data_IF_249121380229
#
_entry.id   IF_249121380229
#
_cell.length_a   1.000
_cell.length_b   1.000
_cell.length_c   1.000
_cell.angle_alpha   90.00
_cell.angle_beta   90.00
_cell.angle_gamma   90.00
#
_symmetry.space_group_name_H-M   'P 1'
#
loop_
_entity.id
_entity.type
_entity.pdbx_description
1 polymer ?
#
# COMPACT_ATOMS: atom_id res chain seq x y z
N UNK A 1 -27.95 11.10 16.45
CA UNK A 1 -28.44 11.70 17.82
C UNK A 1 -26.91 11.34 18.61
N UNK A 2 -26.35 12.25 19.02
CA UNK A 2 -24.86 12.52 19.41
C UNK A 2 -24.63 12.03 21.12
N UNK A 3 -23.67 10.79 20.88
CA UNK A 3 -23.45 10.53 22.56
C UNK A 3 -21.95 11.24 22.80
N UNK A 4 -21.86 12.36 23.14
CA UNK A 4 -21.27 13.08 23.73
C UNK A 4 -20.83 13.34 24.69
N UNK A 5 -21.73 12.49 25.82
CA UNK A 5 -21.87 12.88 27.11
C UNK A 5 -21.38 12.27 28.41
N UNK A 6 -20.68 11.08 28.45
CA UNK A 6 -19.77 10.86 29.80
C UNK A 6 -18.49 11.62 30.30
N UNK A 7 -17.70 12.29 29.28
CA UNK A 7 -16.40 12.75 29.46
C UNK A 7 -16.07 14.00 30.35
N UNK A 8 -16.81 14.43 30.60
CA UNK A 8 -16.69 16.00 31.69
C UNK A 8 -16.82 15.53 33.30
N UNK A 9 -16.76 14.69 33.21
CA UNK A 9 -16.49 15.18 34.74
C UNK A 9 -15.14 14.27 35.12
N UNK A 10 -13.95 14.25 35.41
CA UNK A 10 -13.09 13.91 36.11
C UNK A 10 -11.59 15.01 35.76
N UNK A 11 -11.72 15.57 37.79
CA UNK A 11 -10.07 16.05 37.13
C UNK A 11 -10.04 17.70 36.70
N UNK A 12 -10.17 18.78 38.09
CA UNK A 12 -9.40 20.30 37.70
C UNK A 12 -8.19 19.83 37.59
N UNK A 13 -7.62 20.08 36.46
CA UNK A 13 -6.59 20.69 35.59
C UNK A 13 -6.94 21.80 34.53
N UNK A 14 -6.67 22.99 34.23
CA UNK A 14 -6.40 23.72 33.65
C UNK A 14 -6.54 23.68 32.00
N UNK A 15 -7.01 22.36 31.81
CA UNK A 15 -6.48 21.78 30.40
C UNK A 15 -8.02 21.78 29.54
N UNK A 16 -8.11 22.65 28.59
CA UNK A 16 -8.88 23.34 27.72
C UNK A 16 -9.00 22.24 26.50
N UNK A 17 -10.16 21.67 26.31
CA UNK A 17 -10.59 21.13 24.92
C UNK A 17 -9.73 21.90 24.04
N UNK A 18 -9.70 21.10 23.35
CA UNK A 18 -8.63 21.62 21.86
C UNK A 18 -9.68 20.74 20.89
N UNK A 19 -10.56 21.33 20.11
CA UNK A 19 -10.56 20.83 18.85
C UNK A 19 -10.06 21.15 17.58
N UNK A 20 -9.26 21.00 16.69
CA UNK A 20 -9.09 20.87 15.18
C UNK A 20 -9.65 20.40 14.30
N UNK A 21 -9.84 20.78 13.53
CA UNK A 21 -10.39 20.85 12.06
C UNK A 21 -9.15 20.84 10.75
N UNK A 22 -9.82 20.31 9.60
CA UNK A 22 -9.34 20.30 8.24
C UNK A 22 -10.26 19.46 7.36
N UNK A 23 -9.82 20.66 6.16
CA UNK A 23 -10.79 19.76 4.42
C UNK A 23 -9.81 19.84 3.65
N UNK A 24 -9.37 18.75 2.82
CA UNK A 24 -8.60 18.09 1.62
C UNK A 24 -9.47 17.94 0.52
N UNK A 25 -9.60 18.75 -0.66
CA UNK A 25 -9.88 18.35 -2.12
C UNK A 25 -8.98 17.94 -2.39
N UNK A 26 -9.66 16.63 -3.74
CA UNK A 26 -8.45 16.05 -4.39
C UNK A 26 -9.19 15.54 -5.66
N UNK A 27 -8.35 16.11 -6.88
CA UNK A 27 -8.96 15.47 -8.12
C UNK A 27 -7.81 14.34 -8.53
N UNK A 28 -8.34 13.55 -9.09
CA UNK A 28 -7.26 12.22 -9.71
C UNK A 28 -7.93 11.76 -10.63
N UNK A 29 -6.92 12.03 -12.09
CA UNK A 29 -7.43 11.34 -13.07
C UNK A 29 -5.90 9.90 -13.25
N UNK A 30 -6.82 9.41 -13.22
CA UNK A 30 -6.12 8.16 -14.42
C UNK A 30 -6.11 7.60 -16.14
N UNK A 31 -5.64 7.24 -16.40
CA UNK A 31 -6.00 6.62 -18.06
C UNK A 31 -4.48 5.62 -18.09
N UNK A 32 -5.11 4.31 -18.63
CA UNK A 32 -4.02 3.07 -18.87
C UNK A 32 -4.41 2.79 -20.75
N UNK A 33 -3.49 3.18 -21.51
CA UNK A 33 -3.13 2.15 -22.77
C UNK A 33 -2.81 0.96 -22.86
N UNK A 34 -3.62 0.29 -23.25
CA UNK A 34 -2.51 -1.29 -23.20
C UNK A 34 -2.05 -1.86 -24.98
N UNK A 35 -1.68 -2.97 -24.52
CA UNK A 35 -1.20 -3.46 -25.91
C UNK A 35 -0.42 -2.37 -27.38
N UNK A 36 1.03 -1.67 -26.30
CA UNK A 36 1.28 -0.91 -27.24
C UNK A 36 2.70 -1.22 -27.61
N UNK A 37 3.02 -2.32 -27.18
CA UNK A 37 4.61 -2.78 -27.08
C UNK A 37 5.06 -3.81 -27.04
N UNK A 38 3.83 -4.96 -26.92
CA UNK A 38 3.36 -6.27 -27.24
C UNK A 38 2.39 -7.21 -28.18
N UNK A 39 2.22 -8.60 -27.49
CA UNK A 39 1.21 -9.14 -28.14
C UNK A 39 -0.16 -8.90 -27.85
N UNK A 40 -0.65 -7.80 -26.76
CA UNK A 40 -1.75 -7.65 -26.25
C UNK A 40 -2.56 -6.54 -26.95
N UNK A 41 -2.14 -6.41 -28.32
CA UNK A 41 -3.03 -5.47 -28.65
C UNK A 41 -5.18 -4.94 -29.15
N UNK A 42 -5.33 -6.48 -28.43
CA UNK A 42 -6.80 -5.91 -28.29
C UNK A 42 -7.08 -5.74 -26.99
N UNK A 43 -6.67 -5.58 -26.04
CA UNK A 43 -7.05 -5.09 -24.77
C UNK A 43 -7.67 -3.80 -24.71
N UNK A 44 -8.61 -3.66 -24.00
CA UNK A 44 -9.14 -2.31 -24.02
C UNK A 44 -8.70 -1.28 -23.40
N UNK A 45 -8.72 -0.42 -23.70
CA UNK A 45 -8.04 0.95 -22.85
C UNK A 45 -9.19 1.43 -21.87
N UNK A 46 -8.47 1.88 -20.66
CA UNK A 46 -9.05 2.69 -19.14
C UNK A 46 -8.89 4.01 -19.24
N UNK A 47 -9.78 4.72 -18.84
CA UNK A 47 -9.86 6.13 -18.09
C UNK A 47 -11.01 6.07 -16.77
N UNK A 48 -10.32 7.42 -16.09
CA UNK A 48 -11.53 7.20 -15.30
C UNK A 48 -11.01 8.73 -14.06
N UNK A 49 -11.73 9.71 -14.28
CA UNK A 49 -11.68 11.12 -13.49
C UNK A 49 -12.56 10.74 -11.67
N UNK A 50 -11.78 10.96 -10.78
CA UNK A 50 -12.80 11.12 -9.68
C UNK A 50 -12.61 12.29 -9.24
N UNK A 51 -13.46 13.06 -8.21
CA UNK A 51 -13.10 13.85 -6.86
C UNK A 51 -13.33 13.37 -6.11
N UNK A 52 -12.90 14.01 -4.78
CA UNK A 52 -12.75 13.45 -3.62
C UNK A 52 -12.37 14.63 -2.61
N UNK A 53 -12.80 14.41 -1.23
CA UNK A 53 -13.18 15.67 -0.10
C UNK A 53 -13.09 14.47 1.17
N UNK A 54 -12.06 15.05 1.81
CA UNK A 54 -11.28 15.08 3.07
C UNK A 54 -11.18 15.59 4.30
N UNK A 55 -12.52 14.95 5.43
CA UNK A 55 -12.60 15.83 6.74
C UNK A 55 -12.24 15.65 7.43
N UNK A 56 -10.95 16.25 8.12
CA UNK A 56 -10.37 15.70 9.24
C UNK A 56 -10.94 16.37 10.69
N UNK A 57 -11.04 16.06 11.79
CA UNK A 57 -11.82 16.57 12.87
C UNK A 57 -10.76 15.43 13.70
N UNK A 58 -10.27 16.84 14.92
CA UNK A 58 -9.31 15.99 16.53
C UNK A 58 -9.66 16.82 17.63
N UNK A 59 -10.55 15.71 18.30
CA UNK A 59 -10.17 17.00 20.08
C UNK A 59 -9.36 16.41 20.81
N UNK A 60 -8.71 17.16 21.29
CA UNK A 60 -7.86 16.56 22.23
C UNK A 60 -8.32 17.38 23.48
N UNK A 61 -7.75 16.60 24.99
CA UNK A 61 -8.00 16.64 26.53
C UNK A 61 -7.06 15.94 27.24
N UNK A 62 -6.37 16.66 27.80
CA UNK A 62 -5.43 16.30 28.43
C UNK A 62 -4.75 15.07 27.87
N UNK A 63 -4.68 14.21 28.21
CA UNK A 63 -3.75 12.81 27.70
C UNK A 63 -4.72 11.79 26.90
N UNK A 64 -5.90 12.60 26.72
CA UNK A 64 -6.79 11.95 25.40
C UNK A 64 -7.09 12.88 23.94
N UNK A 65 -7.28 11.67 22.95
CA UNK A 65 -7.44 12.54 21.70
C UNK A 65 -8.38 11.60 21.12
N UNK A 66 -9.35 12.14 20.37
CA UNK A 66 -10.73 11.53 19.64
C UNK A 66 -10.27 11.85 18.26
N UNK A 67 -10.15 11.01 17.32
CA UNK A 67 -9.60 11.23 15.82
C UNK A 67 -10.91 10.51 15.12
N UNK A 68 -11.27 11.70 14.09
CA UNK A 68 -12.31 11.10 13.33
C UNK A 68 -11.80 11.30 11.75
N UNK A 69 -11.37 10.79 10.55
CA UNK A 69 -11.26 11.13 9.43
C UNK A 69 -12.78 10.67 8.53
N UNK A 70 -13.25 11.33 7.37
CA UNK A 70 -14.03 11.29 6.68
C UNK A 70 -13.53 11.28 4.93
N UNK A 71 -14.00 10.62 4.76
CA UNK A 71 -13.48 10.81 3.00
C UNK A 71 -14.89 10.09 2.32
N UNK A 72 -15.43 11.25 1.41
CA UNK A 72 -16.16 11.14 0.31
C UNK A 72 -15.24 11.14 -1.68
N UNK A 73 -15.71 10.14 -2.16
CA UNK A 73 -15.03 10.21 -3.62
C UNK A 73 -16.05 10.28 -4.63
N UNK A 74 -16.17 10.90 -5.49
CA UNK A 74 -17.38 10.74 -6.84
C UNK A 74 -16.30 10.68 -8.00
N UNK A 75 -16.63 9.16 -8.74
CA UNK A 75 -16.73 9.70 -9.90
C UNK A 75 -17.02 10.70 -10.76
N UNK A 76 -16.51 11.07 -11.68
CA UNK A 76 -17.02 12.14 -12.96
C UNK A 76 -17.30 12.10 -14.17
N UNK A 77 -16.32 10.73 -14.78
CA UNK A 77 -15.97 10.43 -16.11
C UNK A 77 -15.19 8.67 -16.11
N UNK A 78 -15.17 8.26 -17.54
CA UNK A 78 -14.69 7.34 -17.53
C UNK A 78 -15.06 6.19 -17.74
N UNK A 79 -14.70 4.76 -17.67
CA UNK A 79 -14.91 3.82 -17.89
C UNK A 79 -14.53 2.71 -17.13
N UNK A 80 -14.53 2.35 -15.70
CA UNK A 80 -13.40 1.78 -14.92
C UNK A 80 -13.74 0.36 -14.71
N UNK A 81 -15.80 0.06 -14.73
CA UNK A 81 -15.99 -0.88 -14.68
C UNK A 81 -16.40 -1.69 -16.03
N UNK A 82 -16.52 -0.78 -16.91
CA UNK A 82 -16.41 -2.15 -18.41
C UNK A 82 -15.82 -3.15 -18.13
N UNK A 83 -16.51 -3.87 -19.32
CA UNK A 83 -15.42 -5.51 -19.00
C UNK A 83 -14.62 -5.78 -20.59
N UNK A 84 -13.48 -5.82 -20.54
CA UNK A 84 -12.56 -6.11 -21.41
C UNK A 84 -13.34 -7.30 -22.47
N UNK A 85 -13.43 -6.95 -23.54
CA UNK A 85 -14.33 -8.59 -24.47
C UNK A 85 -13.26 -9.30 -24.40
N UNK A 86 -11.89 -9.14 -24.52
CA UNK A 86 -11.08 -10.60 -24.89
C UNK A 86 -10.98 -11.49 -23.28
N UNK A 87 -10.67 -10.66 -22.28
CA UNK A 87 -10.30 -10.76 -20.94
C UNK A 87 -11.71 -11.30 -19.93
N UNK A 88 -12.96 -10.34 -20.30
CA UNK A 88 -13.94 -10.40 -18.95
C UNK A 88 -13.70 -9.67 -17.61
N UNK A 89 -12.52 -8.54 -17.66
CA UNK A 89 -12.15 -8.28 -16.26
C UNK A 89 -12.03 -6.82 -16.90
N UNK A 90 -12.69 -5.71 -15.94
CA UNK A 90 -12.92 -4.54 -15.97
C UNK A 90 -11.01 -4.37 -15.59
N UNK A 91 -10.65 -2.43 -15.25
CA UNK A 91 -9.66 -2.01 -15.09
C UNK A 91 -8.93 -2.35 -13.68
N UNK A 92 -7.90 -2.66 -13.56
CA UNK A 92 -6.94 -2.49 -12.16
C UNK A 92 -6.72 -1.24 -11.66
N UNK A 93 -6.78 -0.15 -12.16
CA UNK A 93 -5.90 0.96 -11.57
C UNK A 93 -6.71 1.75 -11.46
N UNK A 94 -8.06 2.30 -12.58
CA UNK A 94 -9.02 3.30 -12.94
C UNK A 94 -10.37 2.79 -11.60
N UNK A 95 -10.78 1.59 -11.88
CA UNK A 95 -11.78 1.40 -10.75
C UNK A 95 -11.37 1.43 -9.31
N UNK A 96 -9.95 1.32 -8.88
CA UNK A 96 -9.93 1.95 -7.79
C UNK A 96 -9.82 3.33 -7.03
N UNK A 97 -10.09 4.18 -8.18
CA UNK A 97 -10.61 5.48 -7.80
C UNK A 97 -11.90 6.00 -7.31
N UNK A 98 -12.69 4.57 -6.98
CA UNK A 98 -14.07 4.31 -6.63
C UNK A 98 -14.36 3.55 -5.21
N UNK A 99 -15.25 2.68 -5.94
CA UNK A 99 -15.36 1.51 -4.61
C UNK A 99 -15.39 0.32 -5.53
N UNK A 100 -14.35 -0.34 -5.38
CA UNK A 100 -14.19 -1.54 -6.01
C UNK A 100 -14.79 -2.72 -5.58
N UNK A 101 -15.61 -2.58 -4.43
CA UNK A 101 -16.36 -3.85 -3.74
C UNK A 101 -18.15 -3.27 -4.73
N UNK A 102 -17.86 -2.53 -4.88
CA UNK A 102 -19.37 -1.82 -5.11
C UNK A 102 -19.70 -0.89 -6.61
N UNK A 103 -19.05 -1.65 -7.72
CA UNK A 103 -18.91 -1.33 -9.07
C UNK A 103 -20.18 0.31 -9.38
N UNK A 104 -21.44 -0.46 -8.77
CA UNK A 104 -22.25 -0.17 -9.39
C UNK A 104 -22.51 1.48 -8.42
N UNK A 105 -21.66 1.66 -7.70
CA UNK A 105 -21.64 3.25 -6.99
C UNK A 105 -20.77 4.27 -7.73
N UNK A 106 -21.30 5.35 -7.98
CA UNK A 106 -20.32 6.38 -8.22
C UNK A 106 -20.19 7.15 -7.58
N UNK A 107 -20.30 7.32 -6.27
CA UNK A 107 -20.08 7.98 -5.25
C UNK A 107 -19.57 6.86 -3.88
N UNK A 108 -19.11 7.48 -3.04
CA UNK A 108 -18.77 7.14 -1.79
C UNK A 108 -18.63 7.70 -1.02
N UNK A 109 -18.86 7.56 0.94
CA UNK A 109 -18.35 8.41 1.74
C UNK A 109 -18.11 7.41 2.57
N UNK A 110 -17.75 7.04 3.59
CA UNK A 110 -16.65 6.47 4.96
C UNK A 110 -16.28 6.96 5.76
N UNK A 111 -16.55 6.88 6.99
CA UNK A 111 -15.77 7.13 8.45
C UNK A 111 -14.51 6.07 7.79
N UNK A 112 -13.25 6.51 7.85
CA UNK A 112 -12.24 5.90 7.27
C UNK A 112 -11.78 5.72 8.91
N UNK A 113 -11.46 6.84 9.74
CA UNK A 113 -10.80 6.62 10.75
C UNK A 113 -12.10 7.09 11.80
N UNK A 114 -11.88 6.49 13.21
CA UNK A 114 -12.60 7.00 14.29
C UNK A 114 -11.79 6.34 15.24
N UNK A 115 -10.90 7.16 16.03
CA UNK A 115 -10.15 6.39 17.09
C UNK A 115 -10.08 7.17 17.90
N UNK A 116 -9.96 6.56 19.36
CA UNK A 116 -9.61 6.99 20.96
C UNK A 116 -8.49 6.54 21.35
N UNK A 117 -8.16 7.56 21.26
CA UNK A 117 -6.68 7.02 21.92
C UNK A 117 -5.80 8.09 23.51
N UNK A 118 -5.56 6.96 23.88
CA UNK A 118 -4.77 8.04 25.30
C UNK A 118 -3.38 7.66 25.11
N UNK A 119 -2.75 8.88 25.54
CA UNK A 119 -1.17 9.29 25.51
C UNK A 119 -0.53 9.15 27.19
N UNK A 120 -0.05 8.53 27.57
CA UNK A 120 0.74 8.60 28.46
C UNK A 120 2.29 9.18 28.60
N UNK A 121 3.49 9.00 29.25
CA UNK A 121 4.86 9.52 28.98
C UNK A 121 5.56 8.08 28.09
N UNK A 122 5.21 7.47 28.74
CA UNK A 122 5.84 6.30 27.74
C UNK A 122 5.24 5.21 26.91
N UNK A 123 4.14 5.70 26.46
CA UNK A 123 2.70 5.09 25.51
C UNK A 123 1.99 5.53 25.00
N UNK A 124 1.28 5.23 23.89
CA UNK A 124 -0.08 5.33 23.17
C UNK A 124 -0.46 4.29 23.38
N UNK A 125 -1.83 3.91 23.89
CA UNK A 125 -2.84 3.34 23.42
C UNK A 125 -4.42 3.83 22.52
N UNK A 126 -4.74 3.22 21.70
CA UNK A 126 -5.67 3.77 20.56
C UNK A 126 -6.48 2.64 20.72
N UNK A 127 -7.52 2.41 20.21
CA UNK A 127 -8.71 1.71 19.77
C UNK A 127 -9.38 2.34 19.02
N UNK A 128 -10.48 1.53 18.02
CA UNK A 128 -11.45 2.34 17.01
C UNK A 128 -10.77 1.74 15.38
N UNK A 129 -10.77 2.75 14.87
CA UNK A 129 -10.20 2.73 13.35
C UNK A 129 -9.01 3.50 13.28
N UNK A 130 -8.01 3.02 12.67
CA UNK A 130 -6.91 3.60 12.52
C UNK A 130 -5.89 3.14 11.05
N UNK A 131 -4.56 4.24 11.20
CA UNK A 131 -4.04 4.06 9.94
C UNK A 131 -2.48 3.35 10.83
N UNK A 132 -2.13 2.36 10.00
CA UNK A 132 -0.21 1.68 10.24
C UNK A 132 0.15 2.20 9.27
N UNK A 133 1.71 1.85 9.19
CA UNK A 133 3.06 2.00 8.64
C UNK A 133 3.67 1.24 8.61
N UNK A 134 3.62 0.03 8.23
CA UNK A 134 4.42 -1.12 8.24
C UNK A 134 3.95 -1.27 6.97
N UNK A 135 5.25 -2.10 6.06
CA UNK A 135 5.92 -1.92 4.99
C UNK A 135 4.99 -3.62 4.43
N UNK A 136 3.88 -4.01 4.38
CA UNK A 136 2.96 -4.65 3.99
C UNK A 136 1.48 -3.78 4.66
N UNK A 137 1.06 -3.73 6.04
CA UNK A 137 0.37 -3.00 6.27
C UNK A 137 0.12 -1.73 6.58
N UNK A 138 -0.38 -0.58 5.81
CA UNK A 138 0.02 1.08 5.48
C UNK A 138 -1.05 1.67 5.04
N UNK A 139 -1.20 2.75 5.38
CA UNK A 139 -2.68 3.75 4.81
C UNK A 139 -1.95 4.12 3.62
N UNK A 140 -1.72 3.58 2.63
CA UNK A 140 -1.68 3.54 0.90
C UNK A 140 -2.23 4.89 0.36
N UNK A 141 -1.40 6.23 -0.24
CA UNK A 141 -2.41 7.08 -1.14
C UNK A 141 -2.31 6.91 -1.90
N UNK A 142 -1.70 6.30 -2.94
CA UNK A 142 -2.25 5.94 -4.41
C UNK A 142 -3.64 5.64 -5.09
N UNK A 143 -4.18 6.12 -3.91
CA UNK A 143 -6.02 5.65 -4.51
C UNK A 143 -6.37 6.88 -3.84
N UNK A 144 -7.79 7.12 -4.05
CA UNK A 144 -8.48 8.07 -3.10
C UNK A 144 -8.97 7.71 -1.80
N UNK A 145 -8.90 6.66 -1.90
CA UNK A 145 -9.23 6.42 -0.12
C UNK A 145 -8.55 5.47 0.07
N UNK A 146 -7.71 5.65 1.84
CA UNK A 146 -6.51 4.86 1.89
C UNK A 146 -7.29 3.42 2.45
N UNK A 147 -6.82 2.65 3.03
CA UNK A 147 -6.41 1.44 4.16
C UNK A 147 -6.40 1.58 5.09
N UNK A 148 -7.25 1.35 5.85
CA UNK A 148 -7.53 1.77 7.42
C UNK A 148 -8.26 0.17 8.17
N UNK A 149 -7.18 0.21 9.24
CA UNK A 149 -7.48 -0.93 10.35
C UNK A 149 -8.41 -1.21 11.48
N UNK A 150 -9.11 -1.15 11.82
CA UNK A 150 -10.42 -1.83 13.01
C UNK A 150 -9.51 -2.45 14.00
N UNK A 151 -9.50 -2.14 15.25
CA UNK A 151 -8.82 -2.84 16.80
C UNK A 151 -8.69 -1.88 17.42
N UNK A 152 -7.19 -2.47 18.12
CA UNK A 152 -6.46 -1.71 19.18
C UNK A 152 -4.92 -1.99 18.71
N UNK A 153 -4.71 -0.81 18.94
CA UNK A 153 -3.38 -1.33 19.07
C UNK A 153 -2.22 -0.23 20.59
N UNK A 154 -0.72 -0.61 20.60
CA UNK A 154 0.12 -0.24 21.84
C UNK A 154 1.28 0.62 20.62
N UNK A 155 1.50 1.77 21.15
CA UNK A 155 2.84 1.96 20.67
C UNK A 155 3.50 2.77 21.85
N UNK A 156 4.75 2.28 21.74
CA UNK A 156 6.05 3.20 23.11
C UNK A 156 6.86 3.68 22.31
N UNK A 157 7.43 4.97 23.09
CA UNK A 157 8.70 5.82 22.83
C UNK A 157 10.00 5.51 23.54
N UNK A 158 10.33 4.57 23.82
CA UNK A 158 11.93 3.83 24.61
C UNK A 158 12.82 4.93 24.15
N UNK A 159 13.80 5.10 24.99
CA UNK A 159 15.45 5.58 24.54
C UNK A 159 15.58 4.73 23.11
N UNK A 160 15.64 3.64 23.28
CA UNK A 160 16.63 2.98 22.39
C UNK A 160 15.63 2.30 21.26
N UNK A 161 14.05 2.24 21.75
CA UNK A 161 13.40 1.21 20.50
C UNK A 161 11.79 1.93 20.59
N UNK A 162 11.62 1.92 19.37
CA UNK A 162 10.42 2.64 18.82
C UNK A 162 9.41 1.33 18.76
N UNK A 163 8.18 1.00 19.50
CA UNK A 163 7.63 -0.68 19.15
C UNK A 163 6.35 -0.22 19.17
N UNK A 164 5.17 -0.62 18.06
CA UNK A 164 4.19 -0.78 18.30
C UNK A 164 3.45 -2.02 18.27
N UNK A 165 2.63 -2.48 18.43
CA UNK A 165 1.88 -4.16 18.96
C UNK A 165 0.17 -3.35 18.02
N UNK A 166 -0.62 -4.34 17.41
CA UNK A 166 -2.11 -4.06 17.13
C UNK A 166 -2.03 -5.67 16.68
N UNK A 167 -3.98 -5.53 17.40
CA UNK A 167 -4.73 -6.78 17.07
C UNK A 167 -6.11 -5.94 16.29
N UNK A 168 -5.64 -6.64 14.85
CA UNK A 168 -6.66 -6.08 13.80
C UNK A 168 -7.92 -7.00 13.77
N UNK A 169 -9.51 -6.65 13.98
CA UNK A 169 -10.50 -7.33 13.79
C UNK A 169 -11.44 -7.41 12.40
N UNK A 170 -10.74 -6.12 11.92
CA UNK A 170 -11.67 -5.84 10.71
C UNK A 170 -10.81 -4.87 9.63
N UNK A 171 -10.69 -4.75 8.66
CA UNK A 171 -10.25 -3.44 7.60
C UNK A 171 -10.85 -3.44 6.44
N UNK A 172 -10.87 -1.86 6.37
CA UNK A 172 -10.98 -1.22 5.21
C UNK A 172 -10.39 -1.24 4.27
N UNK A 173 -10.36 -2.28 3.22
CA UNK A 173 -9.07 -2.21 2.04
C UNK A 173 -9.19 -0.65 1.16
N UNK A 174 -7.50 -0.58 0.73
CA UNK A 174 -8.25 0.81 -0.13
C UNK A 174 -9.05 1.39 -1.51
N UNK A 175 -9.98 1.99 -1.74
CA UNK A 175 -11.50 1.96 -2.36
C UNK A 175 -11.97 1.19 -2.11
N UNK A 176 -12.17 0.85 -1.07
CA UNK A 176 -13.61 -0.10 -0.52
C UNK A 176 -14.79 0.85 0.40
N UNK A 177 -15.96 0.03 0.30
CA UNK A 177 -17.28 0.90 1.02
C UNK A 177 -17.34 0.75 2.33
N UNK A 178 -16.30 -0.21 3.06
CA UNK A 178 -16.66 -0.50 4.17
C UNK A 178 -15.59 -1.09 4.75
N UNK A 179 -15.43 -1.47 6.54
CA UNK A 179 -14.82 -2.61 6.84
C UNK A 179 -15.09 -3.96 6.96
N UNK A 180 -14.08 -4.85 6.35
CA UNK A 180 -14.80 -6.46 6.45
C UNK A 180 -13.64 -7.20 7.45
N UNK A 181 -14.34 -8.01 8.07
CA UNK A 181 -13.29 -9.05 8.27
C UNK A 181 -11.82 -9.55 8.08
N UNK A 182 -11.33 -9.91 8.77
CA UNK A 182 -9.79 -10.50 8.11
C UNK A 182 -9.91 -12.00 7.29
N UNK A 183 -10.56 -12.32 7.31
CA UNK A 183 -11.32 -13.63 6.51
C UNK A 183 -11.75 -13.01 5.35
N UNK A 184 -12.66 -12.28 5.60
CA UNK A 184 -13.59 -11.56 4.05
C UNK A 184 -12.36 -10.40 3.47
N UNK A 185 -11.70 -10.01 3.71
CA UNK A 185 -10.68 -9.07 3.68
C UNK A 185 -9.38 -9.65 2.42
N UNK A 186 -9.07 -11.36 2.92
CA UNK A 186 -8.05 -11.94 2.53
C UNK A 186 -8.47 -11.75 1.31
N UNK A 187 -7.43 -12.27 0.15
CA UNK A 187 -7.84 -12.33 -1.61
C UNK A 187 -8.99 -11.94 -1.64
N UNK A 188 -9.37 -10.79 -1.47
CA UNK A 188 -10.69 -9.93 -1.90
C UNK A 188 -10.82 -9.75 -3.09
N UNK A 189 -9.55 -8.63 -3.47
CA UNK A 189 -9.62 -8.35 -4.87
C UNK A 189 -8.22 -9.19 -5.38
N UNK A 190 -8.45 -8.91 -6.90
CA UNK A 190 -7.22 -9.89 -7.75
C UNK A 190 -6.81 -11.75 -6.46
N UNK A 191 -7.72 -12.05 -6.68
CA UNK A 191 -7.46 -13.32 -5.81
C UNK A 191 -6.17 -13.76 -6.30
N UNK A 192 -5.63 -13.75 -7.74
CA UNK A 192 -4.73 -14.66 -8.41
C UNK A 192 -5.03 -16.01 -8.68
N UNK A 193 -4.10 -16.61 -9.14
CA UNK A 193 -4.89 -18.38 -9.93
C UNK A 193 -4.43 -18.99 -8.16
N UNK A 194 -4.77 -20.19 -7.82
CA UNK A 194 -3.96 -21.49 -7.03
C UNK A 194 -2.62 -21.99 -7.77
N UNK A 195 -2.39 -22.94 -6.98
CA UNK A 195 -1.19 -23.91 -8.10
C UNK A 195 -1.99 -24.58 -8.79
N UNK A 196 -2.99 -24.95 -9.50
CA UNK A 196 -3.63 -25.52 -10.14
C UNK A 196 -3.73 -25.20 -11.25
N UNK A 197 -3.95 -23.76 -11.34
CA UNK A 197 -4.25 -22.47 -12.54
C UNK A 197 -5.58 -22.01 -12.44
N UNK A 198 -6.31 -22.64 -11.57
CA UNK A 198 -7.81 -22.07 -11.12
C UNK A 198 -7.83 -21.01 -10.74
N UNK A 199 -9.02 -20.40 -10.77
CA UNK A 199 -9.14 -19.17 -9.68
C UNK A 199 -9.27 -19.26 -8.48
N UNK A 200 -8.50 -18.67 -7.46
CA UNK A 200 -8.80 -18.76 -6.12
C UNK A 200 -9.97 -18.58 -5.34
N UNK A 201 -10.69 -19.55 -4.26
CA UNK A 201 -11.66 -19.29 -3.80
C UNK A 201 -11.68 -18.48 -2.74
N UNK A 202 -12.34 -17.44 -2.84
CA UNK A 202 -12.15 -16.21 -1.51
C UNK A 202 -13.11 -16.46 -0.23
N UNK A 203 -13.89 -17.20 -0.07
CA UNK A 203 -15.32 -17.65 0.49
C UNK A 203 -14.82 -17.94 1.96
N UNK A 204 -13.63 -19.25 1.96
CA UNK A 204 -13.33 -20.02 2.91
C UNK A 204 -12.48 -19.73 3.64
N UNK A 205 -11.55 -18.81 3.27
CA UNK A 205 -10.71 -18.43 4.45
C UNK A 205 -11.04 -18.29 5.67
N UNK A 206 -10.34 -18.72 6.74
CA UNK A 206 -10.48 -18.90 7.99
C UNK A 206 -9.39 -17.83 8.67
N UNK A 207 -9.41 -16.71 9.06
CA UNK A 207 -8.98 -15.92 9.84
C UNK A 207 -9.33 -14.67 10.58
N UNK A 208 -9.36 -15.16 11.80
CA UNK A 208 -10.39 -14.40 12.67
C UNK A 208 -9.96 -13.00 13.20
N UNK A 209 -8.63 -12.87 13.16
CA UNK A 209 -7.49 -11.24 13.66
C UNK A 209 -6.79 -11.67 12.52
N UNK A 210 -5.51 -10.18 12.55
CA UNK A 210 -4.39 -9.99 12.32
C UNK A 210 -3.61 -9.70 13.36
N UNK A 211 -2.51 -9.39 13.54
CA UNK A 211 -1.67 -8.82 14.67
C UNK A 211 -0.08 -8.76 13.56
N UNK A 212 0.25 -7.20 14.08
CA UNK A 212 0.90 -6.34 13.70
C UNK A 212 2.00 -6.15 14.60
N UNK A 213 3.21 -6.70 14.56
CA UNK A 213 4.08 -6.12 15.59
C UNK A 213 5.55 -5.53 14.58
N UNK A 214 5.74 -4.30 15.82
CA UNK A 214 7.01 -3.47 14.61
C UNK A 214 7.65 -2.68 16.19
N UNK A 215 9.01 -3.07 15.89
CA UNK A 215 10.09 -2.24 16.31
C UNK A 215 11.12 -1.88 15.70
N UNK A 216 11.74 -0.59 15.88
CA UNK A 216 12.17 -0.21 15.47
C UNK A 216 13.61 0.32 16.27
N UNK A 217 14.72 0.48 16.12
CA UNK A 217 15.79 1.07 16.56
C UNK A 217 16.79 2.30 15.54
N UNK A 218 16.56 3.55 15.70
CA UNK A 218 18.26 4.34 15.26
C UNK A 218 19.41 4.65 16.15
N UNK A 219 20.33 4.38 15.56
CA UNK A 219 21.68 4.41 15.90
C UNK A 219 22.17 5.34 15.10
N UNK A 220 23.30 6.22 16.11
CA UNK A 220 24.13 7.78 15.43
C UNK A 220 25.19 7.38 15.67
N UNK A 221 26.23 7.34 15.73
CA UNK A 221 27.79 7.37 15.90
C UNK A 221 28.47 8.08 14.84
N UNK A 222 29.03 9.39 15.25
CA UNK A 222 30.03 10.01 14.66
C UNK A 222 29.41 10.40 13.61
N UNK A 223 29.85 9.70 11.88
CA UNK A 223 29.38 10.16 10.85
C UNK A 223 28.47 8.85 10.58
N UNK A 224 28.71 8.24 11.11
CA UNK A 224 27.36 6.49 10.61
C UNK A 224 26.04 7.09 11.35
N UNK A 225 24.84 6.73 10.67
CA UNK A 225 23.63 6.76 10.45
C UNK A 225 23.18 4.91 10.46
N UNK A 226 22.81 4.61 11.72
CA UNK A 226 21.95 2.92 11.35
C UNK A 226 20.42 3.31 11.46
N UNK A 227 19.64 2.25 11.09
CA UNK A 227 18.30 1.79 11.52
C UNK A 227 18.22 0.47 11.26
N UNK A 228 17.31 -0.22 12.54
CA UNK A 228 17.14 -1.61 12.52
C UNK A 228 15.91 -1.96 12.61
N UNK A 229 14.87 -2.13 12.23
CA UNK A 229 13.90 -2.48 12.01
C UNK A 229 12.92 -3.56 11.47
N UNK A 230 12.21 -4.34 12.84
CA UNK A 230 11.85 -5.82 12.61
C UNK A 230 10.53 -5.67 12.50
N UNK A 231 9.88 -5.72 11.55
CA UNK A 231 8.47 -6.16 11.32
C UNK A 231 7.98 -7.81 11.51
N UNK A 232 6.78 -7.95 12.07
CA UNK A 232 5.90 -9.26 11.91
C UNK A 232 4.67 -8.91 11.97
N UNK A 233 4.23 -9.79 11.12
CA UNK A 233 2.49 -10.35 11.07
C UNK A 233 2.17 -11.22 10.89
N UNK A 234 0.86 -11.49 11.48
CA UNK A 234 0.77 -13.01 12.51
C UNK A 234 -0.96 -12.94 11.63
N UNK A 235 -1.08 -13.84 10.59
CA UNK A 235 -2.79 -13.93 10.33
C UNK A 235 -2.85 -15.24 11.25
N UNK A 236 -3.43 -15.65 12.19
CA UNK A 236 -3.55 -16.99 13.23
C UNK A 236 -4.14 -18.29 11.94
N UNK A 237 -3.68 -19.23 12.02
CA UNK A 237 -3.96 -20.38 11.14
C UNK A 237 -3.62 -20.12 9.64
N UNK A 238 -3.23 -19.02 9.30
CA UNK A 238 -3.11 -18.45 7.70
C UNK A 238 -1.49 -18.69 7.56
N UNK A 239 -0.78 -17.66 8.04
CA UNK A 239 0.65 -17.64 7.76
C UNK A 239 1.15 -16.56 8.36
N UNK A 240 2.25 -16.37 8.94
CA UNK A 240 3.36 -15.42 9.11
C UNK A 240 4.59 -14.95 8.89
N UNK A 241 4.97 -13.45 8.93
CA UNK A 241 5.85 -13.02 8.15
C UNK A 241 6.79 -12.24 8.82
N UNK A 242 7.76 -12.36 8.49
CA UNK A 242 8.93 -11.74 9.89
C UNK A 242 9.78 -10.76 8.63
N UNK A 243 9.63 -9.83 9.11
CA UNK A 243 10.55 -8.41 7.82
C UNK A 243 11.79 -8.12 8.81
N UNK A 244 12.95 -8.17 8.45
CA UNK A 244 13.91 -7.34 8.86
C UNK A 244 14.86 -6.44 7.46
N UNK A 245 14.72 -5.08 8.49
CA UNK A 245 15.09 -3.50 7.28
C UNK A 245 15.96 -3.21 8.11
N UNK A 246 17.57 -3.32 7.43
CA UNK A 246 18.60 -2.43 8.09
C UNK A 246 18.95 -1.68 7.41
N UNK A 247 18.93 -0.16 7.74
CA UNK A 247 19.55 0.91 6.66
C UNK A 247 20.79 1.17 7.57
N UNK A 248 22.24 1.16 7.00
CA UNK A 248 23.19 2.17 7.30
C UNK A 248 23.78 3.34 6.28
N UNK A 249 23.66 4.44 6.45
CA UNK A 249 24.26 5.55 5.53
C UNK A 249 25.60 6.39 6.20
N UNK A 250 26.72 6.56 5.50
CA UNK A 250 27.65 7.14 6.14
C UNK A 250 27.93 8.53 4.54
N UNK A 251 27.66 9.68 5.03
CA UNK A 251 28.10 10.81 4.55
C UNK A 251 26.69 10.58 3.31
N UNK A 252 27.21 10.87 1.71
CA UNK A 252 26.30 10.92 1.20
C UNK A 252 25.27 9.69 0.82
N UNK A 253 26.34 8.68 1.05
CA UNK A 253 25.73 6.58 0.54
C UNK A 253 24.87 6.40 1.94
N UNK A 254 23.92 5.22 1.12
CA UNK A 254 22.91 4.35 1.61
C UNK A 254 22.91 2.84 1.70
N UNK A 255 23.56 2.53 2.22
CA UNK A 255 22.71 0.65 1.96
C UNK A 255 21.32 0.51 3.10
N UNK A 256 20.85 -0.06 2.17
CA UNK A 256 19.15 -0.75 2.76
C UNK A 256 19.50 -1.94 2.33
N UNK A 257 19.04 -2.86 3.36
CA UNK A 257 19.09 -4.06 3.78
C UNK A 257 17.86 -4.65 3.79
N UNK A 258 17.01 -5.58 3.59
CA UNK A 258 16.06 -6.63 3.62
C UNK A 258 16.13 -7.72 3.53
N UNK A 259 15.68 -8.71 4.44
CA UNK A 259 15.33 -9.87 4.61
C UNK A 259 13.74 -10.27 4.67
N UNK A 260 13.46 -11.58 4.43
CA UNK A 260 11.85 -11.49 4.58
C UNK A 260 11.89 -13.11 4.80
N UNK A 261 11.05 -13.81 5.57
CA UNK A 261 10.70 -15.23 5.59
C UNK A 261 8.62 -15.06 5.93
N UNK A 262 8.84 -15.75 4.89
CA UNK A 262 7.00 -16.49 5.56
C UNK A 262 6.88 -17.53 5.37
N UNK A 263 5.56 -18.17 6.46
CA UNK A 263 5.61 -19.72 6.39
C UNK A 263 3.95 -19.94 6.94
N UNK A 264 3.67 -20.96 6.79
CA UNK A 264 2.68 -21.22 6.59
C UNK A 264 2.40 -21.43 8.38
N UNK A 265 0.95 -21.11 9.06
CA UNK A 265 0.43 -21.74 10.28
C UNK A 265 -1.06 -22.15 9.98
N UNK A 266 -0.93 -23.60 10.46
CA UNK A 266 -2.18 -24.62 10.77
C UNK A 266 -2.48 -24.75 9.57
N UNK A 267 -3.58 -25.14 9.16
CA UNK A 267 -4.26 -25.23 7.44
C UNK A 267 -4.00 -24.34 6.39
N UNK A 268 -2.94 -23.19 6.63
CA UNK A 268 -2.95 -21.65 5.29
C UNK A 268 -4.42 -21.10 5.52
N UNK A 269 -5.07 -21.43 6.21
CA UNK A 269 -7.07 -20.95 6.30
C UNK A 269 -7.47 -21.51 5.91
N UNK A 270 -7.27 -22.91 5.18
CA UNK A 270 -8.60 -23.51 4.85
C UNK A 270 -8.58 -25.09 5.18
N UNK A 271 -8.89 -26.14 5.94
CA UNK A 271 -9.06 -27.44 5.66
C UNK A 271 -8.69 -28.08 4.88
N UNK A 272 -9.24 -27.36 3.44
CA UNK A 272 -9.04 -28.12 2.21
C UNK A 272 -7.76 -27.64 1.52
N UNK A 273 -6.74 -28.47 1.30
CA UNK A 273 -5.42 -27.40 1.12
C UNK A 273 -5.54 -26.72 -0.35
N UNK A 274 -6.07 -27.36 -1.45
CA UNK A 274 -6.78 -26.72 -2.82
C UNK A 274 -7.65 -25.18 -2.41
N UNK A 275 -7.81 -25.05 -0.96
CA UNK A 275 -8.69 -23.59 -0.80
C UNK A 275 -8.00 -22.91 -0.03
N UNK A 276 -6.65 -23.71 0.95
CA UNK A 276 -6.06 -22.42 1.46
C UNK A 276 -5.21 -21.02 0.55
N UNK A 277 -5.17 -20.37 1.73
CA UNK A 277 -4.77 -19.26 0.93
C UNK A 277 -3.28 -18.83 1.18
N UNK A 278 -2.77 -20.09 2.07
CA UNK A 278 -1.02 -19.95 2.27
C UNK A 278 -1.43 -21.46 1.85
N UNK A 279 -1.01 -21.94 0.66
CA UNK A 279 -0.92 -23.23 -0.08
C UNK A 279 0.73 -24.08 -0.01
N UNK A 280 1.64 -23.48 0.09
CA UNK A 280 3.73 -23.47 0.28
C UNK A 280 3.17 -23.49 1.80
N UNK A 281 4.58 -24.08 2.02
CA UNK A 281 5.22 -24.13 3.64
C UNK A 281 6.10 -22.99 3.79
N UNK A 282 6.91 -22.42 2.99
CA UNK A 282 7.33 -21.42 3.29
C UNK A 282 7.42 -20.54 2.28
N UNK A 283 7.91 -19.01 2.04
CA UNK A 283 8.51 -18.47 1.00
C UNK A 283 9.96 -17.45 1.73
N UNK A 284 10.76 -16.93 1.21
CA UNK A 284 11.98 -16.35 1.14
C UNK A 284 12.20 -15.11 0.55
N UNK A 285 12.53 -14.31 0.90
CA UNK A 285 12.81 -12.72 -0.07
C UNK A 285 14.40 -11.85 0.38
N UNK A 286 14.90 -11.58 -0.49
CA UNK A 286 16.16 -10.78 0.16
C UNK A 286 16.51 -9.62 -1.00
N UNK A 287 16.81 -8.55 -0.45
CA UNK A 287 16.66 -7.55 -1.48
C UNK A 287 18.01 -5.89 -0.56
N UNK A 288 18.58 -5.67 -1.46
CA UNK A 288 19.22 -4.68 -0.88
C UNK A 288 19.45 -3.64 -2.07
N UNK A 289 19.47 -2.16 -1.26
CA UNK A 289 19.43 -1.00 -2.31
C UNK A 289 20.84 -0.32 -1.67
N UNK A 290 21.59 0.03 -2.74
CA UNK A 290 22.74 1.23 -2.54
C UNK A 290 21.96 2.32 -3.52
N UNK A 291 22.08 3.44 -2.78
CA UNK A 291 21.83 5.34 -3.05
C UNK A 291 23.04 5.62 -2.85
N UNK A 292 23.32 6.79 -3.75
CA UNK A 292 24.01 7.50 -3.33
C UNK A 292 23.61 9.32 -3.78
N UNK A 293 23.94 9.95 -3.25
CA UNK A 293 23.92 11.69 -3.11
C UNK A 293 24.39 12.29 -4.01
N UNK A 294 24.93 13.30 -4.90
CA UNK A 294 25.49 13.88 -5.29
C UNK A 294 24.53 15.62 -5.55
N UNK A 295 24.95 16.25 -4.83
CA UNK A 295 24.15 17.49 -4.81
C UNK A 295 22.60 16.97 -4.56
N UNK A 296 21.85 17.44 -5.22
CA UNK A 296 20.53 17.46 -5.10
C UNK A 296 19.82 16.28 -5.91
N UNK A 297 20.55 15.31 -5.97
CA UNK A 297 19.99 14.28 -6.94
C UNK A 297 20.63 12.64 -6.06
N UNK A 298 19.28 11.81 -5.95
CA UNK A 298 19.57 10.40 -5.76
C UNK A 298 19.75 10.03 -6.22
N UNK A 299 20.89 8.98 -6.74
CA UNK A 299 20.94 7.78 -7.71
C UNK A 299 20.66 6.88 -6.55
N UNK A 300 20.19 5.66 -7.48
CA UNK A 300 19.94 4.52 -6.77
C UNK A 300 19.81 3.12 -7.81
N UNK A 301 20.81 1.88 -6.94
CA UNK A 301 20.44 0.70 -7.86
C UNK A 301 19.75 -0.19 -6.64
N UNK A 302 19.04 -1.09 -6.81
CA UNK A 302 18.53 -1.93 -6.14
C UNK A 302 18.33 -3.29 -7.15
N UNK A 303 18.59 -4.56 -6.35
CA UNK A 303 18.17 -6.07 -6.37
C UNK A 303 17.60 -6.35 -5.42
N UNK A 304 16.57 -7.46 -6.07
CA UNK A 304 15.87 -8.24 -4.42
C UNK A 304 15.90 -9.82 -5.51
N UNK A 305 15.48 -10.81 -4.61
CA UNK A 305 15.26 -12.08 -5.11
C UNK A 305 14.35 -12.79 -4.25
N UNK A 306 13.19 -13.26 -4.79
CA UNK A 306 12.65 -14.30 -4.18
C UNK A 306 12.84 -15.47 -4.18
N UNK A 307 12.62 -16.33 -3.15
CA UNK A 307 13.40 -17.62 -3.43
C UNK A 307 11.99 -18.94 -4.05
N UNK A 308 12.81 -20.05 -4.19
CA UNK A 308 12.09 -21.06 -4.68
C UNK A 308 11.12 -22.12 -4.11
N UNK A 309 11.06 -21.75 -2.81
CA UNK A 309 10.31 -22.40 -1.83
C UNK A 309 8.90 -22.27 -1.96
N UNK A 310 8.18 -21.04 -2.47
CA UNK A 310 6.83 -20.33 -2.56
C UNK A 310 7.04 -19.11 -3.04
N UNK A 311 5.18 -19.04 -3.44
CA UNK A 311 5.24 -17.30 -3.40
C UNK A 311 4.98 -16.69 -2.38
N UNK A 312 5.66 -15.14 -2.41
CA UNK A 312 5.60 -14.48 -1.29
C UNK A 312 3.68 -13.61 -1.55
N UNK A 313 3.44 -13.80 -0.65
CA UNK A 313 1.49 -13.76 -0.34
C UNK A 313 1.68 -12.84 0.71
N UNK A 314 0.99 -11.42 -0.09
CA UNK A 314 0.34 -10.51 1.43
C UNK A 314 -1.37 -10.11 0.47
N UNK A 315 -2.00 -9.52 1.23
CA UNK A 315 -2.97 -9.22 0.77
C UNK A 315 -2.77 -7.99 0.29
N UNK A 316 -2.68 -7.50 -0.94
CA UNK A 316 -2.49 -6.32 -2.18
C UNK A 316 -3.37 -4.96 -1.38
N UNK A 317 -4.09 -5.35 -1.19
CA UNK A 317 -5.14 -4.09 -0.45
C UNK A 317 -5.12 -3.53 0.78
N UNK A 318 -4.93 -4.55 2.04
CA UNK A 318 -4.01 -3.83 2.71
C UNK A 318 -2.85 -2.93 2.90
N UNK A 319 -2.33 -2.29 2.14
CA UNK A 319 -1.13 -1.58 1.83
C UNK A 319 -0.32 -1.62 0.52
N UNK A 320 0.51 -0.77 0.54
CA UNK A 320 1.74 -0.52 -0.45
C UNK A 320 3.06 -1.91 -0.02
N UNK A 321 3.61 -2.47 -0.97
CA UNK A 321 4.51 -3.35 -0.49
C UNK A 321 5.67 -2.61 -0.56
N UNK A 322 6.26 -2.01 0.83
CA UNK A 322 7.53 -1.44 1.03
C UNK A 322 9.02 -1.99 0.65
N UNK A 323 9.08 -3.14 -0.80
CA UNK A 323 10.36 -3.47 -1.15
C UNK A 323 11.02 -2.92 -1.53
N UNK A 324 12.79 -3.06 -1.64
CA UNK A 324 13.30 -2.15 -2.46
C UNK A 324 13.75 -2.20 -3.35
N UNK A 325 12.58 -2.98 -4.48
CA UNK A 325 12.67 -3.20 -5.95
C UNK A 325 11.46 -2.42 -6.65
N UNK A 326 10.76 -1.89 -5.23
CA UNK A 326 9.41 -1.56 -5.56
C UNK A 326 9.06 -0.64 -6.54
N UNK A 327 8.48 -0.72 -7.74
CA UNK A 327 8.42 0.25 -8.48
C UNK A 327 6.25 0.59 -8.48
N UNK A 328 6.09 2.19 -8.47
CA UNK A 328 4.36 2.51 -8.62
C UNK A 328 3.79 1.50 -9.92
N UNK A 329 2.96 0.74 -9.30
CA UNK A 329 1.98 0.02 -10.42
C UNK A 329 2.65 -1.50 -10.54
N UNK A 330 4.21 -1.77 -10.11
CA UNK A 330 4.37 -2.83 -9.80
C UNK A 330 4.70 -3.53 -8.30
N UNK A 331 4.54 -5.02 -8.66
CA UNK A 331 4.10 -5.67 -7.55
C UNK A 331 5.03 -7.07 -7.38
N UNK A 332 5.96 -7.81 -6.49
CA UNK A 332 6.36 -8.52 -6.18
C UNK A 332 5.57 -9.85 -5.51
N UNK A 333 4.07 -9.95 -4.75
CA UNK A 333 3.77 -10.01 -3.99
C UNK A 333 3.02 -10.87 -4.97
N UNK A 334 2.95 -12.03 -5.21
CA UNK A 334 2.03 -13.66 -5.49
C UNK A 334 3.15 -14.15 -6.82
N UNK A 335 4.65 -13.93 -6.32
CA UNK A 335 5.76 -14.50 -7.12
C UNK A 335 6.86 -15.02 -5.80
N UNK A 336 7.17 -16.11 -7.12
CA UNK A 336 8.22 -16.81 -6.12
C UNK A 336 9.45 -16.98 -7.62
N UNK A 337 10.13 -17.45 -6.88
CA UNK A 337 11.88 -17.92 -8.26
C UNK A 337 12.09 -16.30 -8.86
N UNK A 338 11.80 -15.16 -8.32
CA UNK A 338 11.73 -14.00 -9.03
C UNK A 338 12.42 -12.75 -9.07
N UNK A 339 13.75 -12.67 -9.53
CA UNK A 339 14.46 -11.53 -9.56
C UNK A 339 14.37 -10.29 -9.94
N UNK A 340 14.56 -8.96 -9.41
CA UNK A 340 14.15 -7.86 -9.57
C UNK A 340 15.42 -7.10 -9.59
N UNK A 341 15.57 -6.41 -10.07
CA UNK A 341 16.70 -5.11 -10.45
C UNK A 341 16.01 -3.71 -10.92
N UNK A 342 16.21 -2.72 -10.39
CA UNK A 342 15.95 -1.40 -10.32
C UNK A 342 17.15 -0.52 -9.86
N UNK A 343 16.96 0.48 -11.39
CA UNK A 343 17.47 1.86 -10.92
C UNK A 343 16.85 2.83 -11.64
N UNK A 344 17.29 4.03 -10.90
CA UNK A 344 16.88 5.26 -10.76
C UNK A 344 17.67 6.54 -10.12
N UNK A 345 17.10 7.54 -10.31
CA UNK A 345 17.16 8.88 -9.65
C UNK A 345 16.04 9.96 -9.20
N UNK A 346 16.58 10.46 -8.34
CA UNK A 346 15.73 11.42 -7.14
C UNK A 346 16.25 12.60 -7.33
N UNK A 347 15.42 13.52 -8.05
CA UNK A 347 15.51 15.00 -7.31
C UNK A 347 15.29 16.18 -6.56
N UNK A 348 15.58 16.66 -5.85
CA UNK A 348 14.69 17.74 -5.29
C UNK A 348 15.38 19.22 -4.90
N UNK A 349 13.79 20.13 -5.54
CA UNK A 349 14.51 21.12 -5.65
C UNK A 349 13.46 22.62 -5.44
N UNK A 350 13.72 23.55 -4.99
CA UNK A 350 12.63 24.61 -5.25
C UNK A 350 13.26 25.78 -6.36
N UNK A 351 11.95 26.43 -6.98
CA UNK A 351 12.05 27.63 -7.57
C UNK A 351 10.84 27.93 -7.37
N UNK A 352 10.88 29.63 -7.43
CA UNK A 352 9.69 30.70 -6.86
C UNK A 352 8.76 30.31 -6.03
N UNK A 353 9.16 29.80 -5.14
CA UNK A 353 8.22 29.05 -3.64
C UNK A 353 7.45 27.99 -4.13
N UNK A 354 8.01 27.25 -5.33
CA UNK A 354 7.38 25.87 -5.79
C UNK A 354 8.80 25.01 -5.28
N UNK A 355 8.36 23.97 -4.12
CA UNK A 355 8.71 22.78 -4.26
C UNK A 355 8.95 21.46 -5.15
N UNK A 356 9.98 21.78 -5.54
CA UNK A 356 9.78 20.02 -6.63
C UNK A 356 10.22 18.70 -6.16
N UNK A 357 9.82 18.08 -6.31
CA UNK A 357 10.71 16.35 -6.17
C UNK A 357 10.48 15.85 -7.31
N UNK A 358 10.97 14.89 -8.39
CA UNK A 358 10.90 14.27 -9.35
C UNK A 358 11.72 12.90 -9.64
N UNK A 359 11.57 12.34 -10.10
CA UNK A 359 12.07 11.01 -10.53
C UNK A 359 12.32 9.95 -11.67
N UNK A 360 13.17 9.18 -11.92
CA UNK A 360 12.73 8.47 -13.08
C UNK A 360 13.56 7.39 -12.36
N UNK A 361 12.72 6.12 -12.59
CA UNK A 361 13.39 4.79 -12.44
C UNK A 361 13.26 3.66 -13.83
N UNK A 362 13.79 3.11 -13.84
CA UNK A 362 13.63 1.54 -14.85
C UNK A 362 14.28 0.33 -13.97
N UNK A 363 13.53 -0.77 -14.42
CA UNK A 363 13.26 -2.35 -13.44
C UNK A 363 13.27 -3.03 -14.54
N UNK A 364 13.83 -4.26 -14.59
CA UNK A 364 13.21 -5.54 -14.96
C UNK A 364 13.29 -6.76 -14.50
N UNK A 365 11.92 -7.35 -14.32
CA UNK A 365 11.37 -8.50 -13.25
C UNK A 365 11.84 -9.74 -14.16
N UNK A 366 12.36 -10.57 -13.68
CA UNK A 366 12.38 -11.71 -14.39
C UNK A 366 11.85 -12.64 -13.37
N UNK A 367 10.35 -13.17 -13.63
CA UNK A 367 9.64 -14.25 -13.25
C UNK A 367 9.59 -15.68 -13.58
N UNK A 368 9.24 -16.56 -13.36
CA UNK A 368 8.26 -17.79 -13.41
C UNK A 368 7.83 -17.77 -14.71
N UNK A 369 7.58 -18.51 -15.78
CA UNK A 369 6.57 -18.65 -17.02
C UNK A 369 5.22 -18.28 -16.01
N UNK A 370 4.58 -18.04 -16.67
CA UNK A 370 3.14 -17.47 -16.36
C UNK A 370 2.08 -18.86 -16.16
N UNK A 371 2.23 -19.82 -17.03
CA UNK A 371 1.83 -20.79 -16.52
C UNK A 371 2.65 -21.69 -15.31
N UNK A 372 3.63 -21.06 -14.72
CA UNK A 372 4.13 -21.61 -13.68
C UNK A 372 3.28 -21.42 -12.37
N UNK A 373 2.38 -21.79 -12.50
CA UNK A 373 0.99 -21.31 -11.10
C UNK A 373 1.48 -21.58 -9.45
N UNK A 374 2.55 -22.54 -9.63
CA UNK A 374 3.01 -22.40 -8.14
C UNK A 374 3.96 -21.29 -8.04
N UNK A 375 4.63 -20.56 -9.01
CA UNK A 375 5.16 -19.55 -8.12
C UNK A 375 5.01 -18.09 -8.87
N UNK A 376 3.98 -18.12 -10.05
CA UNK A 376 3.15 -16.93 -10.82
C UNK A 376 2.09 -17.31 -10.53
N UNK A 377 1.24 -16.22 -9.49
CA UNK A 377 -0.13 -16.29 -9.10
C UNK A 377 -1.19 -15.17 -9.91
N UNK A 378 -0.48 -14.69 -10.73
CA UNK A 378 -0.85 -13.61 -11.77
C UNK A 378 -0.90 -13.84 -13.12
N UNK A 379 -0.04 -15.21 -13.35
CA UNK A 379 0.52 -15.06 -14.82
C UNK A 379 0.97 -14.17 -15.24
N UNK A 380 1.34 -13.47 -14.64
CA UNK A 380 3.09 -12.12 -15.57
C UNK A 380 3.72 -12.80 -16.26
N UNK A 381 4.30 -12.46 -17.11
CA UNK A 381 5.72 -12.43 -18.06
C UNK A 381 6.49 -11.64 -17.11
N UNK A 382 7.66 -12.20 -17.41
CA UNK A 382 8.75 -11.16 -17.18
C UNK A 382 8.21 -9.78 -18.11
N UNK A 383 9.21 -8.67 -17.33
CA UNK A 383 8.71 -7.08 -17.93
C UNK A 383 9.72 -6.41 -17.61
N UNK A 384 10.31 -5.36 -18.32
CA UNK A 384 10.84 -4.17 -17.69
C UNK A 384 9.71 -2.77 -17.83
N UNK A 385 9.91 -2.45 -16.71
CA UNK A 385 9.43 -1.29 -16.30
C UNK A 385 9.93 0.13 -15.97
N UNK A 386 9.03 1.65 -16.52
CA UNK A 386 10.07 2.54 -16.37
C UNK A 386 8.69 3.47 -15.95
N UNK A 387 9.20 4.04 -15.03
CA UNK A 387 8.16 4.51 -13.75
C UNK A 387 9.26 6.31 -14.49
N UNK A 388 8.18 7.46 -14.57
CA UNK A 388 8.59 8.71 -14.26
C UNK A 388 7.26 9.80 -13.45
N UNK A 389 8.10 10.55 -12.76
CA UNK A 389 7.33 11.04 -11.69
C UNK A 389 7.71 12.68 -11.52
N UNK A 390 6.64 13.21 -11.31
CA UNK A 390 6.67 14.22 -10.73
C UNK A 390 5.62 15.27 -9.72
N UNK A 391 6.10 15.78 -9.00
CA UNK A 391 5.59 16.37 -7.80
C UNK A 391 6.31 17.85 -7.05
N UNK A 392 4.96 18.61 -7.49
CA UNK A 392 4.91 20.03 -6.84
C UNK A 392 3.90 20.43 -5.90
N UNK A 393 4.75 21.07 -4.63
CA UNK A 393 3.91 21.74 -3.56
C UNK A 393 4.34 23.37 -3.56
N UNK A 394 3.16 23.73 -3.33
CA UNK A 394 2.95 25.22 -3.22
C UNK A 394 1.92 26.01 -2.33
N UNK A 395 2.22 27.23 -2.00
CA UNK A 395 1.52 28.01 -0.87
C UNK A 395 1.42 27.40 0.50
N UNK A 396 2.90 27.24 0.83
CA UNK A 396 2.91 26.48 2.17
C UNK A 396 2.43 24.93 2.64
N UNK A 397 2.54 24.17 1.26
CA UNK A 397 1.50 22.89 1.02
C UNK A 397 0.70 22.68 1.22
N UNK A 398 -0.42 23.68 0.83
CA UNK A 398 -2.26 23.89 0.82
C UNK A 398 -2.52 23.54 -0.99
N UNK A 399 -1.10 23.62 -1.77
CA UNK A 399 -1.27 22.55 -2.70
C UNK A 399 -0.32 21.52 -3.37
N UNK A 400 -0.72 20.42 -4.15
CA UNK A 400 -0.51 19.42 -4.33
C UNK A 400 -0.52 19.17 -5.50
N UNK A 401 0.48 18.75 -7.00
CA UNK A 401 0.25 18.34 -7.89
C UNK A 401 1.44 17.03 -8.20
N UNK A 402 0.72 16.07 -8.40
CA UNK A 402 1.80 14.62 -8.69
C UNK A 402 1.30 14.29 -10.23
N UNK A 403 2.16 13.81 -10.82
CA UNK A 403 1.61 13.34 -12.42
C UNK A 403 2.97 12.30 -11.94
N UNK A 404 2.44 11.05 -12.89
CA UNK A 404 3.55 10.21 -13.24
C UNK A 404 2.90 9.47 -14.34
N UNK A 405 3.73 8.69 -14.80
CA UNK A 405 3.89 7.91 -16.18
C UNK A 405 4.49 6.43 -15.96
N UNK A 406 3.74 5.26 -16.40
CA UNK A 406 4.27 4.03 -16.31
C UNK A 406 4.19 3.68 -17.70
N UNK A 407 5.55 3.04 -18.04
CA UNK A 407 5.60 1.81 -19.28
C UNK A 407 5.87 0.50 -18.81
N UNK A 408 5.17 -0.22 -19.32
CA UNK A 408 5.54 -1.80 -18.97
C UNK A 408 5.55 -2.35 -20.49
N UNK A 409 6.56 -3.14 -20.65
CA UNK A 409 7.20 -3.74 -21.82
C UNK A 409 7.07 -5.34 -21.42
N UNK A 410 6.09 -6.45 -22.07
CA UNK A 410 6.50 -7.87 -22.34
C UNK A 410 8.42 -7.86 -22.39
N UNK A 411 8.81 -8.76 -21.82
CA UNK A 411 10.30 -9.44 -22.05
C UNK A 411 10.15 -10.81 -22.86
N UNK A 412 9.22 -11.48 -22.63
CA UNK A 412 8.91 -12.42 -23.68
C UNK A 412 7.45 -12.65 -25.16
N UNK A 413 7.61 -12.74 -25.77
CA UNK A 413 6.20 -13.18 -26.58
C UNK A 413 5.25 -14.44 -26.25
N UNK A 414 5.59 -14.93 -24.67
CA UNK A 414 4.97 -16.17 -24.57
C UNK A 414 3.73 -16.45 -24.83
N UNK A 415 3.14 -17.30 -25.77
CA UNK A 415 1.67 -17.68 -26.14
C UNK A 415 0.69 -17.72 -25.08
N UNK A 416 0.66 -16.90 -23.80
CA UNK A 416 -0.73 -16.70 -23.28
C UNK A 416 -1.87 -16.18 -23.50
N UNK A 417 -2.73 -16.72 -23.34
CA UNK A 417 -4.71 -16.04 -24.29
C UNK A 417 -3.98 -14.77 -23.49
N UNK A 418 -4.56 -13.57 -24.19
CA UNK A 418 -4.91 -12.40 -23.15
C UNK A 418 -6.12 -12.35 -22.01
N UNK A 419 -7.51 -13.91 -22.17
CA UNK A 419 -7.55 -14.36 -21.24
C UNK A 419 -7.07 -14.62 -19.90
N UNK A 420 -6.15 -15.41 -19.95
CA UNK A 420 -5.05 -15.48 -18.51
C UNK A 420 -4.48 -14.82 -17.94
N UNK A 421 -4.47 -13.67 -18.96
CA UNK A 421 -3.34 -12.45 -18.08
C UNK A 421 -4.36 -12.13 -16.95
N UNK A 422 -3.67 -11.70 -15.74
CA UNK A 422 -4.11 -11.20 -14.88
C UNK A 422 -4.09 -10.26 -14.48
N UNK A 423 -2.69 -9.83 -15.02
CA UNK A 423 -2.25 -8.49 -14.48
C UNK A 423 -1.59 -7.82 -15.94
N UNK A 424 -2.47 -7.04 -16.83
CA UNK A 424 -1.64 -5.95 -17.99
C UNK A 424 -0.31 -6.07 -17.99
N UNK A 425 0.61 -6.18 -18.84
CA UNK A 425 2.25 -5.81 -18.46
C UNK A 425 2.91 -5.24 -19.78
N UNK A 426 1.56 -4.77 -20.63
CA UNK A 426 1.79 -4.36 -22.33
C UNK A 426 1.18 -3.10 -21.86
N UNK A 427 1.80 -1.79 -21.40
CA UNK A 427 0.78 -0.87 -20.84
C UNK A 427 1.68 0.59 -20.66
N UNK A 428 0.94 1.56 -21.12
CA UNK A 428 1.25 3.25 -20.87
C UNK A 428 0.11 3.55 -20.12
N UNK A 429 0.60 4.03 -18.45
CA UNK A 429 -0.23 4.27 -17.57
C UNK A 429 0.02 5.99 -17.15
N UNK A 430 -0.74 6.70 -16.98
CA UNK A 430 -0.55 7.36 -16.58
C UNK A 430 -1.31 8.61 -15.59
N UNK A 431 -1.08 9.19 -14.75
CA UNK A 431 -1.75 9.45 -13.44
C UNK A 431 -1.43 10.78 -13.04
N UNK A 432 -2.70 11.54 -12.82
CA UNK A 432 -2.42 12.92 -12.41
C UNK A 432 -2.94 13.44 -10.91
N UNK A 433 -2.82 13.36 -10.10
CA UNK A 433 -3.32 13.93 -8.56
C UNK A 433 -3.18 15.42 -8.58
N UNK A 434 -4.46 16.09 -8.50
CA UNK A 434 -4.50 17.58 -7.81
C UNK A 434 -4.61 17.13 -6.06
N UNK A 435 -4.22 18.11 -5.51
CA UNK A 435 -5.13 18.26 -4.39
C UNK A 435 -4.59 19.60 -3.48
N UNK A 436 -5.57 20.16 -2.71
CA UNK A 436 -5.77 21.18 -2.57
C UNK A 436 -6.53 21.39 -0.99
N UNK A 437 -5.37 21.99 0.06
CA UNK A 437 -5.78 21.93 1.55
C UNK A 437 -6.80 23.23 1.32
N UNK A 438 -7.64 23.01 1.39
CA UNK A 438 -8.70 24.28 1.95
C UNK A 438 -8.56 24.68 3.66
N UNK A 439 -8.48 23.69 4.57
CA UNK A 439 -8.42 23.82 5.65
C UNK A 439 -7.35 22.95 6.41
N UNK A 440 -6.23 23.95 6.28
CA UNK A 440 -4.98 22.73 7.07
C UNK A 440 -5.72 22.55 8.58
N UNK A 441 -5.55 21.95 9.26
CA UNK A 441 -5.52 21.36 10.48
C UNK A 441 -5.65 22.22 11.44
N UNK A 442 -6.83 22.82 12.28
CA UNK A 442 -6.39 24.42 12.98
C UNK A 442 -7.63 24.25 13.79
N UNK A 443 -7.60 24.80 14.79
CA UNK A 443 -8.62 25.09 16.10
C UNK A 443 -9.23 25.82 15.31
N UNK A 444 -10.49 24.98 16.08
CA UNK A 444 -11.98 25.61 16.14
C UNK A 444 -12.09 26.70 16.91
#
# INVERSE_FOLDING_TARGET
MLILLPFLAVGQQNDSLRVLQGIRLTSFSMTTQNGLFGPYSELQDYYAQSSGLEYLLEARKSNWRLKADFYGTKLLAGNPFEKDSTTGKSSRYESGLVALDAPERTALFIPSILELSYRSKWATVGLGNFSLQGSFMNAEHGRMIPSTFSGMYLKTKGLHWNMQASIIGAIAARSTSGFKSVSASLAQYNPGLDTAGSKHDKTEVNAPFAVFIDAERVVNVKNWYGQFRVESYTIPGVFQTFMVNQKLASGPSLIHLQYLRQFKLGNGGNEDPSKAYFQQEQSQYFGVKYSHKVDKVDYFIASSYIDDKGKLLFPREWGREYLVTFQGRERQEGMGKTLATVVGATGKWSQNKVRHTGGVSTGIYVRPEPIDYKYNKYAMPSNQQTNIWWKQNWKGNRHELLSMAVIKVPLSSLPISAAQTINKVDMLHLSFVYRYTLMPLQRL
#
